data_IF_173784659226
#
_entry.id   IF_173784659226
#
_cell.length_a   1.000
_cell.length_b   1.000
_cell.length_c   1.000
_cell.angle_alpha   90.00
_cell.angle_beta   90.00
_cell.angle_gamma   90.00
#
_symmetry.space_group_name_H-M   'P 1'
#
loop_
_entity.id
_entity.type
_entity.pdbx_description
1 polymer ?
#
# COMPACT_ATOMS: atom_id res chain seq x y z
N UNK A 1 2.39 7.48 -7.71
CA UNK A 1 1.77 6.09 -7.98
C UNK A 1 0.91 5.93 -6.83
N UNK A 2 1.11 6.55 -5.44
CA UNK A 2 0.31 6.76 -3.80
C UNK A 2 -0.71 7.47 -4.55
N UNK A 3 -1.10 8.22 -4.72
CA UNK A 3 -2.34 8.49 -5.57
C UNK A 3 -3.28 7.66 -6.09
N UNK A 4 -2.97 6.93 -6.76
CA UNK A 4 -3.95 6.06 -7.20
C UNK A 4 -4.12 4.61 -6.13
N UNK A 5 -2.74 4.33 -5.66
CA UNK A 5 -3.65 3.36 -4.52
C UNK A 5 -4.30 3.81 -3.61
N UNK A 6 -4.04 5.14 -2.91
CA UNK A 6 -5.13 5.90 -2.24
C UNK A 6 -7.14 6.05 -3.20
N UNK A 7 -6.73 6.51 -4.27
CA UNK A 7 -7.97 6.34 -4.58
C UNK A 7 -8.58 5.05 -4.96
N UNK A 8 -8.39 3.96 -4.97
CA UNK A 8 -8.79 2.76 -4.95
C UNK A 8 -8.69 1.74 -4.20
N UNK A 9 -8.07 1.94 -2.93
CA UNK A 9 -8.39 1.42 -1.40
C UNK A 9 -8.18 2.43 -0.43
N UNK A 10 -8.19 2.93 -0.61
CA UNK A 10 -8.70 4.66 0.11
C UNK A 10 -7.47 4.70 1.30
N UNK A 11 -7.60 4.58 3.24
CA UNK A 11 -6.75 5.08 3.80
C UNK A 11 -6.51 3.43 4.82
N UNK A 12 -6.61 3.00 3.68
CA UNK A 12 -6.14 1.31 4.17
C UNK A 12 -4.76 0.66 4.78
N UNK A 13 -5.01 0.52 6.25
CA UNK A 13 -3.50 0.12 7.15
C UNK A 13 -3.36 -0.98 6.42
N UNK A 14 -1.45 -1.41 5.85
CA UNK A 14 -1.18 -2.40 6.19
C UNK A 14 -0.93 -3.46 7.16
N UNK A 15 -0.95 -2.83 8.00
CA UNK A 15 -1.75 -3.45 9.96
C UNK A 15 -2.55 -2.69 10.71
N UNK A 16 -3.40 -3.63 11.19
CA UNK A 16 -4.22 -3.16 12.08
C UNK A 16 -3.78 -3.71 14.00
N UNK A 17 -3.40 -2.86 15.10
CA UNK A 17 -2.97 -3.49 16.15
C UNK A 17 -4.14 -4.05 16.36
N UNK A 18 -4.21 -5.68 16.87
CA UNK A 18 -5.49 -5.88 17.86
C UNK A 18 -5.39 -5.78 19.31
N UNK A 19 -4.19 -5.15 19.85
CA UNK A 19 -3.80 -5.32 21.20
C UNK A 19 -3.86 -6.70 21.94
N UNK A 20 -3.42 -7.35 21.12
CA UNK A 20 -3.41 -8.93 21.60
C UNK A 20 -2.03 -9.27 22.89
N UNK A 21 -1.74 -7.99 23.12
CA UNK A 21 -0.80 -8.19 24.62
C UNK A 21 -1.98 -7.99 25.66
N UNK A 22 -3.02 -7.51 25.70
CA UNK A 22 -3.70 -7.34 26.46
C UNK A 22 -4.67 -8.47 27.00
N UNK A 23 -4.36 -9.80 26.39
CA UNK A 23 -5.07 -10.83 25.98
C UNK A 23 -4.14 -11.77 26.28
N UNK A 24 -3.25 -12.27 26.75
CA UNK A 24 -1.69 -13.06 27.05
C UNK A 24 -2.29 -14.12 28.05
N UNK A 25 -2.62 -14.95 28.10
CA UNK A 25 -2.75 -16.10 28.50
C UNK A 25 -1.49 -16.42 29.75
N UNK A 26 -0.41 -16.10 29.59
CA UNK A 26 0.46 -16.04 30.46
C UNK A 26 0.55 -14.80 31.47
N UNK A 27 -0.04 -14.29 31.13
CA UNK A 27 -0.55 -13.06 32.45
C UNK A 27 -1.91 -13.27 33.09
N UNK A 28 -2.77 -14.52 32.89
CA UNK A 28 -4.14 -14.88 33.29
C UNK A 28 -4.86 -13.75 33.08
N UNK A 29 -5.21 -12.68 32.04
CA UNK A 29 -5.76 -12.07 31.69
C UNK A 29 -5.77 -10.42 32.65
N UNK A 30 -4.65 -10.58 32.86
CA UNK A 30 -4.25 -9.54 34.07
C UNK A 30 -2.86 -8.55 33.84
N UNK A 31 -2.53 -8.40 32.23
CA UNK A 31 -1.05 -8.09 32.03
C UNK A 31 -0.60 -6.75 32.86
N UNK A 32 0.68 -6.54 33.34
CA UNK A 32 1.51 -6.00 34.05
C UNK A 32 1.02 -4.66 33.08
N UNK A 33 1.04 -3.18 33.80
CA UNK A 33 0.79 -2.18 33.48
C UNK A 33 2.11 -1.86 32.55
N UNK A 34 2.89 -2.20 32.67
CA UNK A 34 4.60 -1.89 31.86
C UNK A 34 4.57 -3.06 30.77
N UNK A 35 3.71 -4.01 30.49
CA UNK A 35 3.46 -4.88 29.36
C UNK A 35 2.54 -3.95 28.26
N UNK A 36 1.79 -2.98 28.82
CA UNK A 36 0.80 -2.74 27.81
C UNK A 36 0.77 -1.00 27.96
N UNK A 37 2.33 -1.01 28.32
CA UNK A 37 2.95 0.71 28.11
C UNK A 37 3.40 1.12 27.02
N UNK A 38 2.69 2.05 26.40
CA UNK A 38 3.39 2.76 25.14
C UNK A 38 2.77 2.35 23.82
N UNK A 39 3.40 2.75 22.53
CA UNK A 39 2.84 1.71 21.25
C UNK A 39 3.28 0.64 21.36
N UNK A 40 2.27 -0.02 21.02
CA UNK A 40 2.75 -1.74 20.82
C UNK A 40 4.37 -1.78 19.62
N UNK A 41 5.36 -2.36 20.20
CA UNK A 41 6.02 -2.85 19.32
C UNK A 41 6.05 -3.08 18.01
N UNK A 42 5.43 -4.37 17.76
CA UNK A 42 5.17 -4.88 16.58
C UNK A 42 4.17 -3.60 15.60
N UNK A 43 3.15 -3.04 16.04
CA UNK A 43 2.97 -1.93 15.57
C UNK A 43 3.78 -0.73 15.00
N UNK A 44 4.40 -0.32 15.85
CA UNK A 44 5.70 1.08 15.48
C UNK A 44 6.25 0.04 14.29
N UNK A 45 6.67 -0.71 14.39
CA UNK A 45 7.33 -1.37 13.20
C UNK A 45 6.61 -1.77 11.69
N UNK A 46 5.69 -1.68 11.91
CA UNK A 46 4.36 -1.89 10.99
C UNK A 46 4.04 -0.88 10.53
N UNK A 47 3.84 0.97 11.25
CA UNK A 47 3.81 2.15 11.18
C UNK A 47 4.74 2.60 10.18
N UNK A 48 6.36 1.99 10.39
CA UNK A 48 7.65 2.57 9.93
C UNK A 48 7.64 1.97 8.59
N UNK A 49 7.39 0.62 8.32
CA UNK A 49 7.15 0.20 6.90
C UNK A 49 6.20 0.43 5.98
N UNK A 50 4.85 1.07 6.43
CA UNK A 50 3.83 1.52 5.59
C UNK A 50 4.32 2.53 4.88
N UNK A 51 5.49 4.11 6.20
CA UNK A 51 5.25 5.13 5.98
C UNK A 51 6.83 4.59 4.80
N UNK A 52 7.71 3.63 4.84
CA UNK A 52 8.31 3.23 3.76
C UNK A 52 8.20 2.99 2.02
N UNK A 53 7.07 2.11 2.35
CA UNK A 53 6.33 1.89 1.55
C UNK A 53 5.54 2.88 0.53
N UNK A 54 4.98 3.89 1.11
CA UNK A 54 4.46 5.19 1.01
C UNK A 54 5.43 5.92 0.11
N UNK A 55 6.63 6.61 0.82
CA UNK A 55 7.53 6.87 0.22
C UNK A 55 8.16 6.67 -1.19
N UNK A 56 7.99 5.44 -1.19
CA UNK A 56 8.21 4.48 -2.22
C UNK A 56 7.36 4.49 -3.53
N UNK A 57 6.11 4.75 -3.72
CA UNK A 57 4.87 4.70 -4.16
C UNK A 57 4.85 6.46 -4.60
N UNK A 58 5.51 7.25 -4.02
CA UNK A 58 5.11 8.50 -4.33
C UNK A 58 6.78 9.15 -4.97
N UNK A 59 7.98 7.94 -5.34
CA UNK A 59 8.40 8.27 -6.35
C UNK A 59 8.28 7.61 -7.48
N UNK A 60 7.33 7.53 -7.84
CA UNK A 60 6.77 7.10 -9.31
C UNK A 60 6.03 7.42 -9.44
N UNK A 61 5.24 8.16 -10.91
CA UNK A 61 4.26 8.68 -11.82
C UNK A 61 3.79 7.31 -12.41
N UNK A 62 2.52 7.49 -12.75
CA UNK A 62 2.08 7.12 -13.59
C UNK A 62 2.55 6.86 -15.34
N UNK A 63 3.44 8.03 -15.50
CA UNK A 63 4.07 8.78 -16.82
C UNK A 63 5.32 7.31 -16.94
N UNK A 64 6.11 7.62 -15.52
CA UNK A 64 7.15 6.45 -15.50
C UNK A 64 6.90 5.38 -15.93
N UNK A 65 6.28 4.62 -15.53
CA UNK A 65 5.76 3.32 -15.92
C UNK A 65 5.01 3.20 -17.34
N UNK A 66 4.33 4.11 -17.60
CA UNK A 66 3.72 4.01 -19.31
C UNK A 66 5.30 4.21 -20.19
N UNK A 67 5.88 5.08 -19.54
CA UNK A 67 7.48 5.11 -20.51
C UNK A 67 8.31 3.76 -20.33
N UNK A 68 8.30 2.99 -19.07
CA UNK A 68 8.68 1.45 -19.26
C UNK A 68 8.16 0.65 -20.22
N UNK A 69 7.01 0.73 -19.97
CA UNK A 69 5.85 -0.02 -21.34
C UNK A 69 5.93 0.14 -22.54
N UNK A 70 6.35 1.77 -22.85
CA UNK A 70 6.43 1.62 -24.37
C UNK A 70 7.82 1.45 -24.79
N UNK A 71 8.52 1.33 -24.36
CA UNK A 71 10.28 0.80 -24.09
C UNK A 71 10.12 -0.63 -24.75
N UNK A 72 9.28 -1.31 -24.36
CA UNK A 72 9.12 -2.87 -24.53
C UNK A 72 7.99 -3.13 -25.83
N UNK A 73 6.99 -2.72 -25.98
CA UNK A 73 6.01 -2.22 -26.83
C UNK A 73 6.21 -2.60 -28.22
N UNK A 74 5.93 -3.07 -29.10
CA UNK A 74 5.57 -2.90 -30.41
C UNK A 74 5.35 -1.96 -30.62
N UNK A 75 5.90 -1.00 -32.38
CA UNK A 75 5.74 0.06 -32.41
C UNK A 75 4.48 0.52 -32.66
N UNK A 76 3.59 -0.41 -33.24
CA UNK A 76 2.46 -0.52 -33.35
C UNK A 76 1.44 -0.30 -32.37
N UNK A 77 1.66 -0.60 -30.96
CA UNK A 77 1.26 -0.48 -30.11
C UNK A 77 0.70 0.31 -30.14
N UNK A 78 0.85 1.52 -29.43
CA UNK A 78 -0.07 2.56 -29.47
C UNK A 78 -1.39 3.13 -29.98
N UNK A 79 -0.95 2.74 -31.41
CA UNK A 79 -2.05 2.43 -32.68
C UNK A 79 -3.19 1.54 -32.12
N UNK A 80 -2.74 0.61 -32.22
CA UNK A 80 -3.44 -0.76 -31.44
C UNK A 80 -4.37 -0.42 -30.39
N UNK A 81 -4.15 -0.09 -29.39
CA UNK A 81 -4.86 0.73 -27.85
C UNK A 81 -5.58 1.79 -28.21
N UNK A 82 -5.54 2.89 -29.10
CA UNK A 82 -6.22 4.03 -29.62
C UNK A 82 -7.31 3.46 -30.55
N UNK A 83 -7.36 2.61 -31.06
CA UNK A 83 -8.11 1.76 -32.01
C UNK A 83 -9.05 1.15 -31.08
N UNK A 84 -8.83 0.38 -30.69
CA UNK A 84 -9.68 -0.49 -29.67
C UNK A 84 -10.58 0.35 -28.68
N UNK A 85 -9.94 1.42 -28.21
CA UNK A 85 -10.74 2.55 -26.99
C UNK A 85 -11.86 3.45 -27.82
N UNK A 86 -11.70 3.51 -28.96
CA UNK A 86 -12.60 4.43 -29.77
C UNK A 86 -13.68 3.56 -30.32
N UNK A 87 -13.19 2.28 -30.51
CA UNK A 87 -14.55 1.55 -30.97
C UNK A 87 -15.36 1.07 -30.34
N UNK A 88 -15.22 1.35 -28.66
CA UNK A 88 -15.72 1.13 -27.52
C UNK A 88 -16.98 2.37 -26.95
N UNK A 89 -16.13 3.29 -27.58
CA UNK A 89 -16.90 4.98 -27.26
C UNK A 89 -18.10 4.78 -28.00
N UNK A 90 -17.75 4.59 -29.33
CA UNK A 90 -19.23 4.21 -29.96
C UNK A 90 -20.20 3.00 -29.80
#
# INVERSE_FOLDING_TARGET
>A
MLDVVNAIDGDKRIFECREIRQRLTVFDEQPPAWACEGICGVRSVMDMAQQRMEEALEQHTILDLARKMYRKAPDTFVIEVQAWIDARKS
#
